data_IF_419309620899
#
_entry.id   IF_419309620899
#
_cell.length_a   1.000
_cell.length_b   1.000
_cell.length_c   1.000
_cell.angle_alpha   90.00
_cell.angle_beta   90.00
_cell.angle_gamma   90.00
#
_symmetry.space_group_name_H-M   'P 1'
#
loop_
_entity.id
_entity.type
_entity.pdbx_description
1 polymer ?
#
# COMPACT_ATOMS: atom_id res chain seq x y z
N UNK A 1 -17.54 -7.71 5.02
CA UNK A 1 -17.49 -6.41 5.98
C UNK A 1 -15.88 -6.46 6.66
N UNK A 2 -15.34 -7.28 7.52
CA UNK A 2 -14.19 -7.42 8.41
C UNK A 2 -13.09 -7.43 7.39
N UNK A 3 -12.66 -8.08 6.66
CA UNK A 3 -11.45 -7.84 5.98
C UNK A 3 -10.87 -6.29 5.06
N UNK A 4 -11.98 -5.78 4.90
CA UNK A 4 -11.61 -4.66 4.03
C UNK A 4 -11.32 -3.44 5.65
N UNK A 5 -12.15 -3.48 6.66
CA UNK A 5 -11.73 -2.75 7.67
C UNK A 5 -10.19 -3.42 8.44
N UNK A 6 -9.82 -4.28 8.65
CA UNK A 6 -8.71 -4.80 8.91
C UNK A 6 -7.31 -4.43 8.01
N UNK A 7 -7.76 -4.51 7.05
CA UNK A 7 -7.06 -3.89 5.86
C UNK A 7 -6.61 -2.77 5.94
N UNK A 8 -7.58 -1.69 6.34
CA UNK A 8 -7.70 -0.56 6.12
C UNK A 8 -6.59 0.21 8.02
N UNK A 9 -6.98 -0.52 8.84
CA UNK A 9 -6.51 -0.44 10.04
C UNK A 9 -4.59 -1.17 9.81
N UNK A 10 -4.35 -2.10 9.08
CA UNK A 10 -3.15 -2.30 9.07
C UNK A 10 -2.20 -1.41 8.00
N UNK A 11 -2.76 -0.79 6.96
CA UNK A 11 -2.74 -0.16 5.96
C UNK A 11 -2.13 1.33 7.07
N UNK A 12 -3.05 2.17 7.58
CA UNK A 12 -2.76 2.95 8.51
C UNK A 12 -1.21 2.79 9.24
N UNK A 13 -1.22 1.35 9.85
CA UNK A 13 -0.15 1.51 10.63
C UNK A 13 1.18 1.03 10.67
N UNK A 14 0.91 0.97 8.68
CA UNK A 14 2.08 0.44 8.04
C UNK A 14 3.22 1.48 7.73
N UNK A 15 2.68 3.21 7.19
CA UNK A 15 3.73 4.08 7.34
C UNK A 15 4.15 4.15 8.45
N UNK A 16 3.63 4.86 9.47
CA UNK A 16 4.09 4.82 11.14
C UNK A 16 4.93 4.08 11.49
N UNK A 17 5.05 2.55 10.94
CA UNK A 17 5.96 1.65 11.63
C UNK A 17 6.72 1.15 10.61
N UNK A 18 7.22 1.74 9.75
CA UNK A 18 8.18 1.74 8.33
C UNK A 18 8.93 3.10 8.39
N UNK A 19 8.29 3.97 9.08
CA UNK A 19 9.08 5.50 9.84
C UNK A 19 10.34 5.16 10.26
N UNK A 20 9.47 4.33 11.70
CA UNK A 20 10.35 4.37 12.72
C UNK A 20 11.31 2.87 12.77
N UNK A 21 11.28 1.95 11.88
CA UNK A 21 12.14 1.60 11.49
C UNK A 21 13.12 1.96 10.48
N UNK A 22 13.12 2.59 9.44
CA UNK A 22 13.72 3.45 8.73
C UNK A 22 14.14 4.40 9.38
N UNK A 23 13.99 5.39 10.30
CA UNK A 23 14.54 6.16 11.16
C UNK A 23 15.69 5.50 11.68
N UNK A 24 16.09 3.94 12.23
CA UNK A 24 16.59 3.62 13.49
C UNK A 24 17.49 2.89 12.53
N UNK A 25 16.99 1.61 11.67
CA UNK A 25 18.00 0.93 10.69
C UNK A 25 18.29 0.92 9.37
N UNK A 26 17.49 2.09 8.70
CA UNK A 26 17.69 2.21 7.20
C UNK A 26 17.33 0.85 7.06
N UNK A 27 15.63 0.33 7.28
CA UNK A 27 15.57 -1.12 6.63
C UNK A 27 13.60 -0.70 6.69
N UNK A 28 13.31 -1.76 6.06
CA UNK A 28 11.93 -1.53 5.64
C UNK A 28 11.11 -3.05 5.74
N UNK A 29 10.22 -3.17 6.41
CA UNK A 29 9.52 -4.70 6.37
C UNK A 29 9.22 -5.25 4.96
N UNK A 30 9.88 -5.60 4.18
CA UNK A 30 9.42 -5.78 2.77
C UNK A 30 8.48 -6.86 2.55
N UNK A 31 8.32 -7.56 3.49
CA UNK A 31 7.32 -8.65 3.56
C UNK A 31 6.03 -8.33 4.37
N UNK A 32 5.67 -7.55 5.34
CA UNK A 32 4.62 -6.79 5.08
C UNK A 32 4.46 -6.00 4.10
N UNK A 33 4.93 -5.32 3.35
CA UNK A 33 4.42 -4.45 2.09
C UNK A 33 3.92 -5.51 1.28
N UNK A 34 4.44 -6.45 0.90
CA UNK A 34 3.80 -7.57 -0.28
C UNK A 34 2.75 -7.86 0.48
N UNK A 35 2.75 -8.68 1.57
CA UNK A 35 1.38 -9.07 2.52
C UNK A 35 0.13 -8.20 1.75
N UNK A 36 0.55 -6.75 2.49
CA UNK A 36 -1.03 -5.88 2.70
C UNK A 36 -0.68 -5.77 0.85
N UNK A 37 -0.14 -5.62 0.14
CA UNK A 37 -0.51 -5.64 -1.66
C UNK A 37 -0.92 -6.61 -2.20
N UNK A 38 -0.86 -7.50 -1.61
CA UNK A 38 -1.76 -9.06 -1.81
C UNK A 38 -3.05 -9.13 -1.39
N UNK A 39 -3.37 -8.45 -0.18
CA UNK A 39 -4.67 -8.53 0.38
C UNK A 39 -5.43 -7.32 -0.41
N UNK A 40 -4.77 -6.21 -0.20
CA UNK A 40 -5.58 -4.87 -1.45
C UNK A 40 -6.01 -6.01 -2.93
N UNK A 41 -4.49 -6.10 -3.67
CA UNK A 41 -5.55 -7.15 -4.83
C UNK A 41 -6.17 -8.18 -4.39
N UNK A 42 -6.68 -8.90 -3.73
CA UNK A 42 -7.46 -9.64 -3.24
C UNK A 42 -9.30 -9.34 -2.75
N UNK A 43 -9.38 -7.72 -2.78
CA UNK A 43 -10.33 -7.03 -2.78
C UNK A 43 -11.47 -7.64 -3.28
N UNK A 44 -12.84 -7.59 -3.47
CA UNK A 44 -13.72 -8.20 -4.47
C UNK A 44 -14.81 -6.61 -4.39
N UNK A 45 -15.87 -6.52 -5.54
CA UNK A 45 -17.20 -5.48 -5.41
C UNK A 45 -17.50 -6.20 -3.51
N UNK A 46 -17.92 -7.01 -3.25
CA UNK A 46 -18.21 -7.45 -2.26
C UNK A 46 -17.37 -6.94 -0.77
N UNK A 47 -16.99 -6.23 -0.54
CA UNK A 47 -15.79 -5.60 0.28
C UNK A 47 -16.26 -4.24 0.45
N UNK A 48 -16.77 -3.74 -0.74
CA UNK A 48 -17.28 -2.50 -0.47
C UNK A 48 -18.53 -2.24 -0.34
N UNK A 49 -18.98 -0.88 -0.19
CA UNK A 49 -20.32 -0.11 0.12
C UNK A 49 -21.53 -0.44 -0.95
N UNK A 50 -20.50 -0.09 -1.91
CA UNK A 50 -21.27 -0.05 -3.22
C UNK A 50 -20.55 -0.29 -4.37
N UNK A 51 -20.93 -0.28 -5.29
CA UNK A 51 -20.31 -0.69 -6.73
C UNK A 51 -19.49 0.25 -7.49
N UNK A 52 -19.91 1.70 -7.14
CA UNK A 52 -19.35 2.50 -7.67
C UNK A 52 -18.43 2.89 -6.79
N UNK A 53 -17.73 2.51 -5.53
CA UNK A 53 -16.77 2.86 -4.87
C UNK A 53 -15.95 1.85 -5.19
N UNK A 54 -16.32 0.81 -5.68
CA UNK A 54 -14.86 -0.72 -5.97
C UNK A 54 -14.91 0.24 -7.04
N UNK A 55 -15.58 0.49 -8.33
CA UNK A 55 -14.74 1.29 -9.74
C UNK A 55 -13.94 2.37 -9.26
N UNK A 56 -14.21 3.20 -8.13
CA UNK A 56 -13.18 4.64 -8.27
C UNK A 56 -11.91 3.93 -7.46
N UNK A 57 -12.24 2.77 -6.53
CA UNK A 57 -10.91 2.46 -5.86
C UNK A 57 -10.27 1.37 -7.03
N UNK A 58 -10.83 1.22 -8.07
CA UNK A 58 -10.39 0.12 -8.77
C UNK A 58 -9.53 0.71 -10.40
N UNK A 59 -10.04 2.23 -10.23
CA UNK A 59 -9.22 3.43 -10.61
C UNK A 59 -8.28 4.18 -10.30
N UNK A 60 -8.34 3.84 -9.48
CA UNK A 60 -6.87 4.20 -8.53
C UNK A 60 -5.90 3.63 -8.43
N UNK A 61 -6.00 1.94 -8.53
CA UNK A 61 -5.38 0.87 -8.57
C UNK A 61 -4.63 0.99 -9.84
N UNK A 62 -5.48 0.80 -11.07
CA UNK A 62 -5.28 0.59 -12.45
C UNK A 62 -4.44 2.15 -13.12
N UNK A 63 -4.76 3.12 -12.41
CA UNK A 63 -4.21 4.43 -12.92
C UNK A 63 -2.70 4.10 -13.45
N UNK A 64 -1.98 4.03 -14.89
CA UNK A 64 -0.76 3.90 -15.47
C UNK A 64 0.31 4.28 -14.37
N UNK A 65 0.14 6.05 -14.03
CA UNK A 65 1.25 6.65 -13.03
C UNK A 65 1.21 5.71 -11.78
N UNK A 66 0.18 5.45 -10.97
CA UNK A 66 0.18 4.50 -9.60
C UNK A 66 0.95 3.31 -9.95
N UNK A 67 0.76 3.02 -11.23
CA UNK A 67 1.37 1.53 -11.65
C UNK A 67 3.12 1.50 -11.89
N UNK A 68 3.35 2.23 -12.36
CA UNK A 68 4.52 2.87 -12.82
C UNK A 68 5.24 2.95 -11.60
N UNK A 69 4.73 3.93 -10.72
CA UNK A 69 5.34 4.33 -9.51
C UNK A 69 5.65 3.28 -8.48
N UNK A 70 4.48 2.42 -8.25
CA UNK A 70 4.42 1.19 -7.36
C UNK A 70 5.56 -0.02 -8.05
N UNK A 71 5.67 0.23 -9.45
CA UNK A 71 6.67 -0.93 -10.22
C UNK A 71 7.88 -0.71 -9.54
N UNK A 72 8.35 0.73 -9.88
CA UNK A 72 9.47 1.44 -9.98
C UNK A 72 10.49 1.11 -8.41
N UNK A 73 9.44 1.42 -7.42
CA UNK A 73 9.90 1.10 -6.08
C UNK A 73 9.94 -0.32 -5.61
N UNK A 74 8.79 -0.86 -6.01
CA UNK A 74 8.80 -2.93 -6.43
C UNK A 74 10.47 -3.70 -6.61
N UNK A 75 10.82 -2.76 -7.48
CA UNK A 75 11.59 -3.37 -8.01
C UNK A 75 13.38 -3.16 -7.67
N UNK A 76 13.37 -2.07 -6.74
CA UNK A 76 14.33 -1.53 -6.60
C UNK A 76 14.69 -2.26 -4.83
N UNK A 77 13.67 -2.86 -4.02
CA UNK A 77 13.58 -3.68 -2.55
C UNK A 77 15.01 -3.93 -3.00
N UNK A 78 15.91 -3.98 -1.88
CA UNK A 78 17.16 -4.73 -1.82
C UNK A 78 17.13 -5.46 -0.48
N UNK A 79 16.10 -6.66 -0.21
CA UNK A 79 15.80 -7.52 0.72
C UNK A 79 14.97 -6.55 1.71
N UNK A 80 15.16 -6.05 2.39
CA UNK A 80 14.70 -5.05 3.56
C UNK A 80 15.20 -3.70 3.33
N UNK A 81 15.56 -3.26 2.10
CA UNK A 81 16.58 -1.89 2.25
C UNK A 81 15.62 -1.26 0.73
N UNK A 82 15.31 -0.07 1.23
CA UNK A 82 14.84 0.67 -0.07
C UNK A 82 15.42 2.19 -0.09
N UNK A 83 15.90 2.59 -1.03
CA UNK A 83 16.44 4.17 -0.98
C UNK A 83 15.35 5.12 -0.57
N UNK A 84 16.06 6.34 -0.11
CA UNK A 84 15.00 7.25 0.58
C UNK A 84 13.70 7.98 -0.30
N UNK A 85 14.42 7.71 -1.41
CA UNK A 85 12.89 8.68 -2.06
C UNK A 85 12.07 7.98 -2.39
N UNK A 86 12.36 6.23 -2.95
CA UNK A 86 11.57 5.17 -3.27
C UNK A 86 10.99 4.60 -1.72
N UNK A 87 11.34 5.15 -0.49
CA UNK A 87 10.64 4.32 0.37
C UNK A 87 9.40 5.70 0.49
N UNK A 88 10.09 7.10 0.58
CA UNK A 88 8.64 8.29 0.28
C UNK A 88 7.71 8.05 -0.55
N UNK A 89 8.01 7.35 -1.63
CA UNK A 89 7.11 7.18 -2.89
C UNK A 89 5.92 5.91 -2.16
N UNK A 90 6.90 4.74 -1.53
CA UNK A 90 5.95 3.73 -1.00
C UNK A 90 5.39 4.34 0.27
N UNK A 91 5.45 4.85 0.77
CA UNK A 91 4.58 5.52 1.90
C UNK A 91 3.33 6.70 1.44
N UNK A 92 4.44 7.03 0.51
CA UNK A 92 3.04 8.02 -0.14
C UNK A 92 2.07 7.38 -0.70
N UNK A 93 2.07 6.25 -1.16
CA UNK A 93 1.35 5.03 -2.08
C UNK A 93 0.16 4.61 -1.17
N UNK A 94 0.97 4.39 -0.08
CA UNK A 94 0.01 3.22 0.60
C UNK A 94 -1.15 4.24 1.62
N UNK A 95 -0.61 5.42 2.15
CA UNK A 95 -1.69 6.41 2.66
C UNK A 95 -2.93 6.83 1.59
N UNK A 96 -2.11 7.11 0.36
CA UNK A 96 -3.41 7.12 -0.57
C UNK A 96 -4.07 6.09 -0.79
N UNK A 97 -3.82 4.83 -0.85
CA UNK A 97 -4.52 3.59 -1.00
C UNK A 97 -5.48 3.60 -0.18
N UNK A 98 -5.14 3.75 1.52
CA UNK A 98 -5.90 4.39 2.54
C UNK A 98 -7.34 4.89 2.30
N UNK A 99 -7.01 5.89 1.82
CA UNK A 99 -7.78 6.82 1.43
C UNK A 99 -8.92 6.59 0.48
N UNK A 100 -8.70 5.70 -0.16
CA UNK A 100 -9.12 5.58 -1.40
C UNK A 100 -10.10 4.02 -0.71
N UNK A 101 -9.87 3.84 0.37
CA UNK A 101 -10.23 2.32 0.83
C UNK A 101 -11.17 2.83 1.92
N UNK A 102 -11.60 3.91 2.33
CA UNK A 102 -12.31 4.78 3.31
C UNK A 102 -13.50 4.91 2.82
#
# INVERSE_FOLDING_TARGET
MSIRLNLIADLKSFPQKSHNQYNLDKTVDRNNYFDLMKRVNLLKKEDFESEEKYKYFLNFIKQPQNQADRYVFEINFTENHLEIHLFLWMVSYVSRLTDWLK
#
